data_IF_395094143486
#
_entry.id   IF_395094143486
#
_cell.length_a   1.000
_cell.length_b   1.000
_cell.length_c   1.000
_cell.angle_alpha   90.00
_cell.angle_beta   90.00
_cell.angle_gamma   90.00
#
_symmetry.space_group_name_H-M   'P 1'
#
loop_
_entity.id
_entity.type
_entity.pdbx_description
1 polymer ?
#
# COMPACT_ATOMS: atom_id res chain seq x y z
N UNK A 1 -19.25 6.58 -18.49
CA UNK A 1 -19.03 7.69 -17.99
C UNK A 1 -17.59 6.93 -16.82
N UNK A 2 -16.62 7.81 -16.69
CA UNK A 2 -15.76 7.57 -15.50
C UNK A 2 -16.01 7.41 -14.42
N UNK A 3 -15.70 6.28 -13.88
CA UNK A 3 -15.80 6.14 -11.99
C UNK A 3 -14.84 6.74 -11.43
N UNK A 4 -15.20 7.48 -10.91
CA UNK A 4 -13.64 8.46 -9.86
C UNK A 4 -13.97 7.85 -8.18
N UNK A 5 -12.41 7.17 -7.78
CA UNK A 5 -12.24 6.48 -6.99
C UNK A 5 -11.52 7.14 -6.06
N UNK A 6 -11.21 7.31 -5.23
CA UNK A 6 -10.34 8.16 -3.86
C UNK A 6 -9.60 7.18 -2.81
N UNK A 7 -8.67 7.10 -2.61
CA UNK A 7 -8.06 6.02 -1.57
C UNK A 7 -7.37 7.24 -0.43
N UNK A 8 -7.41 7.42 0.65
CA UNK A 8 -7.47 7.43 1.82
C UNK A 8 -6.59 6.98 2.61
N UNK A 9 -5.43 8.13 3.08
CA UNK A 9 -4.10 7.21 4.27
C UNK A 9 -4.41 7.09 5.68
N UNK A 10 -4.58 6.03 6.81
CA UNK A 10 -5.23 6.15 7.80
C UNK A 10 -4.40 7.52 8.94
N UNK A 11 -3.10 7.61 8.15
CA UNK A 11 -2.15 8.94 9.14
C UNK A 11 -3.49 9.73 8.51
N UNK A 12 -3.67 10.36 7.55
CA UNK A 12 -4.48 11.70 6.82
C UNK A 12 -5.87 11.52 8.24
N UNK A 13 -6.25 10.32 7.99
CA UNK A 13 -7.57 10.29 9.32
C UNK A 13 -7.18 10.41 10.67
N UNK A 14 -5.84 9.73 11.06
CA UNK A 14 -5.40 9.96 12.03
C UNK A 14 -4.98 11.78 12.43
N UNK A 15 -4.31 12.61 11.63
CA UNK A 15 -3.93 13.78 11.71
C UNK A 15 -5.32 14.91 11.93
N UNK A 16 -5.91 14.63 11.01
CA UNK A 16 -7.16 15.28 11.26
C UNK A 16 -8.00 15.15 12.52
N UNK A 17 -8.53 13.63 13.03
CA UNK A 17 -9.02 13.60 14.12
C UNK A 17 -8.23 14.42 15.01
N UNK A 18 -6.98 14.22 15.44
CA UNK A 18 -6.45 14.89 16.37
C UNK A 18 -6.28 16.46 15.84
N UNK A 19 -5.81 17.20 15.00
CA UNK A 19 -6.38 18.95 14.53
C UNK A 19 -7.71 18.99 15.18
N UNK A 20 -9.06 18.07 14.96
CA UNK A 20 -10.27 18.96 15.05
C UNK A 20 -10.97 18.74 16.66
N UNK A 21 -10.68 17.64 16.69
CA UNK A 21 -10.57 16.96 18.43
C UNK A 21 -11.79 15.92 18.40
N UNK A 22 -11.80 15.01 16.75
CA UNK A 22 -12.73 14.67 16.42
C UNK A 22 -12.26 12.45 16.87
N UNK A 23 -12.92 11.92 17.15
CA UNK A 23 -12.86 10.36 16.69
C UNK A 23 -12.26 9.95 15.28
N UNK A 24 -11.55 9.13 15.04
CA UNK A 24 -11.16 8.90 13.73
C UNK A 24 -12.62 8.41 12.55
N UNK A 25 -13.67 7.55 13.60
CA UNK A 25 -14.20 7.28 12.98
C UNK A 25 -15.19 7.99 12.43
N UNK A 26 -15.64 9.29 12.91
CA UNK A 26 -16.03 10.83 12.46
C UNK A 26 -15.40 11.36 11.53
N UNK A 27 -14.05 11.34 11.37
CA UNK A 27 -13.08 11.71 10.40
C UNK A 27 -13.67 10.93 9.20
N UNK A 28 -13.67 9.51 9.22
CA UNK A 28 -14.00 8.85 8.25
C UNK A 28 -15.48 9.06 7.41
N UNK A 29 -16.04 9.01 7.91
CA UNK A 29 -17.79 9.62 7.78
C UNK A 29 -17.64 10.82 7.10
N UNK A 30 -16.96 12.27 7.72
CA UNK A 30 -17.22 13.59 7.18
C UNK A 30 -16.08 13.78 6.39
N UNK A 31 -15.11 13.07 5.97
CA UNK A 31 -13.95 13.32 4.51
C UNK A 31 -15.12 12.34 3.86
N UNK A 32 -15.27 10.90 3.84
CA UNK A 32 -16.03 10.28 2.95
C UNK A 32 -17.26 10.99 2.57
N UNK A 33 -18.03 11.41 3.07
CA UNK A 33 -19.21 12.45 2.92
C UNK A 33 -18.94 13.77 1.87
N UNK A 34 -17.91 14.10 1.98
CA UNK A 34 -17.00 15.41 1.64
C UNK A 34 -16.62 14.63 0.57
N UNK A 35 -15.88 14.32 -0.05
CA UNK A 35 -15.35 13.65 -1.47
C UNK A 35 -16.86 12.66 -2.23
N UNK A 36 -17.65 12.40 -1.63
CA UNK A 36 -18.74 11.99 -2.33
C UNK A 36 -19.72 13.40 -2.85
N UNK A 37 -19.97 14.51 -2.17
CA UNK A 37 -20.33 15.49 -2.61
C UNK A 37 -19.33 16.18 -3.68
N UNK A 38 -18.10 16.12 -3.42
CA UNK A 38 -17.29 16.28 -4.84
C UNK A 38 -17.60 15.29 -5.97
N UNK A 39 -18.65 14.53 -6.01
CA UNK A 39 -18.95 13.72 -7.28
C UNK A 39 -17.74 12.41 -7.39
N UNK A 40 -17.26 12.17 -6.01
CA UNK A 40 -16.40 10.77 -6.08
C UNK A 40 -17.21 9.51 -5.63
N UNK A 41 -17.17 8.62 -6.35
CA UNK A 41 -18.12 7.27 -6.19
C UNK A 41 -17.83 6.36 -5.39
N UNK A 42 -16.37 6.42 -5.07
CA UNK A 42 -15.74 5.52 -4.14
C UNK A 42 -15.01 5.68 -3.40
N UNK A 43 -14.78 5.22 -1.62
CA UNK A 43 -13.93 5.94 -1.37
C UNK A 43 -12.81 4.59 -0.67
N UNK A 44 -11.70 4.26 -0.64
CA UNK A 44 -11.41 3.57 0.04
C UNK A 44 -10.04 3.69 1.24
N UNK A 45 -10.29 2.81 2.18
CA UNK A 45 -8.59 3.19 3.54
C UNK A 45 -7.62 1.95 2.73
N UNK A 46 -6.62 2.96 2.83
CA UNK A 46 -5.23 2.23 2.00
C UNK A 46 -4.93 1.46 3.78
N UNK A 47 -5.55 1.72 4.71
CA UNK A 47 -5.31 0.60 5.65
C UNK A 47 -5.59 -0.93 5.19
N UNK A 48 -6.57 -1.16 4.39
CA UNK A 48 -6.40 -2.92 4.07
C UNK A 48 -5.83 -3.22 2.90
N UNK A 49 -5.34 -2.30 1.79
CA UNK A 49 -4.23 -2.49 1.37
C UNK A 49 -2.72 -2.88 1.88
N UNK A 50 -2.46 -1.96 3.15
CA UNK A 50 -1.06 -2.30 4.00
C UNK A 50 -1.25 -3.46 4.94
N UNK A 51 -2.72 -4.00 4.99
CA UNK A 51 -2.85 -5.62 6.04
C UNK A 51 -2.15 -6.81 4.38
N UNK A 52 -2.84 -6.38 3.64
CA UNK A 52 -2.52 -7.14 2.38
C UNK A 52 -0.68 -7.16 2.35
N UNK A 53 -0.31 -5.99 1.91
CA UNK A 53 1.25 -5.72 1.93
C UNK A 53 1.90 -6.71 2.85
N UNK A 54 1.15 -6.26 4.30
CA UNK A 54 1.93 -6.73 5.53
C UNK A 54 2.04 -8.23 5.42
N UNK A 55 0.85 -8.53 4.96
CA UNK A 55 0.51 -10.52 5.03
C UNK A 55 1.46 -10.60 4.29
N UNK A 56 1.90 -10.32 2.69
CA UNK A 56 2.58 -10.82 1.38
C UNK A 56 3.98 -10.50 2.16
N UNK A 57 4.55 -9.24 2.58
CA UNK A 57 5.57 -9.19 3.24
C UNK A 57 6.28 -10.10 4.69
N UNK A 58 5.62 -11.24 5.08
CA UNK A 58 5.70 -11.83 6.25
C UNK A 58 5.95 -13.28 5.73
N UNK A 59 4.90 -13.23 4.66
CA UNK A 59 5.51 -14.29 3.66
C UNK A 59 6.59 -14.57 2.92
N UNK A 60 7.85 -13.68 2.28
CA UNK A 60 8.52 -13.23 1.99
C UNK A 60 9.53 -13.54 2.72
N UNK A 61 9.44 -12.96 3.99
CA UNK A 61 10.44 -13.50 4.74
C UNK A 61 10.71 -14.37 5.27
N UNK A 62 9.76 -15.19 5.88
CA UNK A 62 9.43 -16.54 5.88
C UNK A 62 9.89 -17.29 4.66
N UNK A 63 10.19 -17.33 3.99
CA UNK A 63 10.33 -17.92 2.41
C UNK A 63 11.80 -17.57 2.39
N UNK A 64 12.64 -16.44 2.89
CA UNK A 64 13.85 -16.14 2.79
C UNK A 64 14.41 -16.25 3.77
N UNK A 65 13.54 -16.65 5.30
CA UNK A 65 14.64 -17.29 6.37
C UNK A 65 14.74 -18.63 6.12
N UNK A 66 13.23 -19.62 5.53
CA UNK A 66 13.57 -20.40 5.29
C UNK A 66 14.97 -21.42 4.73
N UNK A 67 14.90 -20.90 3.61
CA UNK A 67 15.68 -20.74 2.46
C UNK A 67 17.25 -19.89 2.12
N UNK A 68 17.21 -19.59 3.63
CA UNK A 68 18.62 -19.03 4.11
C UNK A 68 19.85 -19.79 3.72
N UNK A 69 19.66 -21.08 4.34
CA UNK A 69 20.60 -22.37 3.99
C UNK A 69 20.88 -22.73 2.98
N UNK A 70 20.02 -22.40 1.84
CA UNK A 70 20.47 -22.64 0.42
C UNK A 70 20.80 -22.08 -0.75
N UNK A 71 21.54 -22.11 -1.21
CA UNK A 71 22.52 -21.67 -2.73
C UNK A 71 21.37 -20.68 -3.76
N UNK A 72 21.84 -19.61 -3.77
CA UNK A 72 20.67 -18.99 -3.90
C UNK A 72 18.71 -18.14 -4.09
N UNK A 73 18.98 -18.56 -2.40
CA UNK A 73 17.68 -17.68 -1.87
C UNK A 73 17.95 -16.35 -1.87
N UNK A 74 17.08 -16.06 -1.35
CA UNK A 74 16.79 -14.39 -1.52
C UNK A 74 17.98 -13.77 -0.03
N UNK A 75 18.39 -12.80 -0.05
CA UNK A 75 19.22 -12.74 0.94
C UNK A 75 18.74 -11.90 1.63
N UNK A 76 19.73 -12.44 3.77
CA UNK A 76 18.96 -11.41 4.39
C UNK A 76 20.06 -10.71 4.78
N UNK A 77 19.78 -9.05 5.62
CA UNK A 77 18.62 -8.57 6.02
C UNK A 77 17.64 -8.30 4.81
N UNK A 78 15.98 -8.99 4.93
CA UNK A 78 15.23 -8.00 4.13
C UNK A 78 14.43 -6.64 4.33
N UNK A 79 14.74 -5.88 3.43
CA UNK A 79 14.81 -4.60 3.22
C UNK A 79 13.68 -3.93 2.72
N UNK A 80 12.28 -3.65 3.54
CA UNK A 80 11.28 -3.39 2.79
C UNK A 80 11.14 -1.74 2.96
N UNK A 81 10.18 -1.32 2.05
CA UNK A 81 9.81 0.20 1.51
C UNK A 81 8.43 0.31 1.00
N UNK A 82 7.76 0.86 1.41
CA UNK A 82 7.13 1.50 0.84
C UNK A 82 7.10 3.15 -0.06
N UNK A 83 8.11 3.11 0.20
CA UNK A 83 8.95 4.57 0.15
C UNK A 83 9.11 4.66 -1.86
N UNK A 84 8.54 5.11 -2.99
CA UNK A 84 9.57 4.97 -4.49
C UNK A 84 10.56 5.57 -4.27
N UNK A 85 10.87 6.65 -3.75
CA UNK A 85 12.06 7.19 -3.98
C UNK A 85 13.32 7.03 -3.11
N UNK A 86 13.22 6.03 -2.13
CA UNK A 86 13.88 5.37 -1.37
C UNK A 86 13.97 3.78 -2.68
N UNK A 87 12.94 3.09 -2.83
CA UNK A 87 13.59 2.36 -4.19
C UNK A 87 14.82 3.08 -5.25
N UNK A 88 14.25 3.70 -5.48
CA UNK A 88 15.14 4.39 -7.01
C UNK A 88 16.45 5.14 -6.08
N UNK A 89 16.69 5.55 -4.99
CA UNK A 89 18.07 5.81 -4.88
C UNK A 89 18.39 4.87 -4.65
N UNK A 90 18.00 3.45 -3.68
CA UNK A 90 18.91 2.49 -3.24
C UNK A 90 19.83 2.08 -4.50
N UNK A 91 18.51 1.49 -5.89
CA UNK A 91 18.80 0.79 -6.85
C UNK A 91 19.64 1.77 -7.53
N UNK A 92 19.89 3.25 -8.11
CA UNK A 92 20.82 3.94 -8.69
C UNK A 92 22.25 4.06 -8.45
N UNK A 93 22.25 4.23 -6.70
CA UNK A 93 23.76 4.50 -6.11
C UNK A 93 24.05 2.98 -5.32
N UNK A 94 23.62 2.19 -5.06
CA UNK A 94 23.75 0.95 -4.23
C UNK A 94 23.98 -0.05 -5.23
N UNK A 95 23.09 0.08 -6.60
CA UNK A 95 22.00 -1.50 -6.99
C UNK A 95 22.62 -2.76 -6.67
N UNK A 96 24.07 -2.54 -7.97
CA UNK A 96 24.70 -4.05 -7.69
C UNK A 96 24.68 -5.17 -6.14
N UNK A 97 24.77 -4.01 -4.58
CA UNK A 97 25.21 -4.33 -3.29
C UNK A 97 23.54 -4.47 -3.03
N UNK A 98 22.57 -3.80 -3.16
CA UNK A 98 21.57 -3.72 -2.35
C UNK A 98 20.03 -4.58 -2.81
N UNK A 99 20.06 -4.52 -4.58
CA UNK A 99 19.25 -5.05 -4.79
C UNK A 99 18.47 -6.60 -4.51
N UNK A 100 19.74 -7.39 -3.91
CA UNK A 100 18.85 -8.55 -3.61
C UNK A 100 18.39 -8.75 -2.00
N UNK A 101 18.56 -7.73 -1.46
CA UNK A 101 17.87 -7.70 -0.10
C UNK A 101 16.76 -7.20 0.03
N UNK A 102 16.49 -6.14 -1.41
CA UNK A 102 14.97 -5.49 -1.32
C UNK A 102 13.98 -6.47 -1.59
N UNK A 103 12.77 -6.07 -0.63
CA UNK A 103 11.85 -7.05 -0.21
C UNK A 103 10.78 -6.61 -1.54
N UNK A 104 10.28 -7.71 -2.50
CA UNK A 104 9.16 -7.90 -3.83
C UNK A 104 8.12 -7.46 -3.23
N UNK A 105 7.56 -7.27 -2.16
CA UNK A 105 6.04 -6.78 -1.92
C UNK A 105 6.08 -5.86 -2.49
N UNK A 106 5.08 -5.53 -2.96
CA UNK A 106 4.49 -4.05 -3.48
C UNK A 106 3.86 -2.90 -2.22
N UNK A 107 4.15 -1.64 -2.48
CA UNK A 107 3.51 -0.64 -1.55
C UNK A 107 2.34 -0.60 -1.37
N UNK A 108 1.86 -0.30 -0.11
CA UNK A 108 -0.06 -0.55 0.19
C UNK A 108 -1.03 0.73 -1.37
N UNK A 109 -0.16 1.23 -1.60
CA UNK A 109 -0.60 2.37 -2.44
C UNK A 109 -0.75 1.42 -3.68
N UNK A 110 -0.03 0.50 -4.24
CA UNK A 110 0.44 -0.08 -5.53
C UNK A 110 -0.69 -1.42 -5.51
N UNK A 111 -0.62 -2.02 -4.10
CA UNK A 111 -1.93 -3.47 -3.68
C UNK A 111 -3.18 -2.29 -4.40
N UNK A 112 -3.36 -1.18 -3.31
CA UNK A 112 -4.88 -0.91 -3.69
C UNK A 112 -5.30 -0.17 -5.19
N UNK A 113 -4.18 0.40 -5.58
CA UNK A 113 -4.43 0.72 -7.29
C UNK A 113 -4.07 -0.80 -8.07
N UNK A 114 -3.76 -1.70 -7.95
CA UNK A 114 -4.35 -3.03 -8.46
C UNK A 114 -6.31 -3.37 -8.08
N UNK A 115 -5.89 -3.60 -6.81
CA UNK A 115 -7.21 -4.02 -6.17
C UNK A 115 -8.26 -3.06 -6.99
N UNK A 116 -8.05 -2.11 -7.08
CA UNK A 116 -9.62 -1.31 -8.21
C UNK A 116 -9.55 -1.16 -9.18
N UNK A 117 -8.08 -1.68 -9.98
CA UNK A 117 -8.49 -1.25 -11.53
C UNK A 117 -8.75 -3.16 -11.78
N UNK A 118 -8.32 -3.95 -10.99
CA UNK A 118 -8.75 -5.09 -11.35
C UNK A 118 -9.60 -6.08 -10.60
N UNK A 119 -9.77 -6.26 -9.64
CA UNK A 119 -10.96 -6.54 -8.65
C UNK A 119 -11.91 -5.94 -9.03
N UNK A 120 -11.84 -4.55 -9.00
CA UNK A 120 -13.23 -3.81 -8.32
C UNK A 120 -13.39 -3.30 -10.08
N UNK A 121 -12.78 -2.99 -10.88
CA UNK A 121 -13.28 -2.86 -12.32
C UNK A 121 -13.88 -3.46 -12.84
N UNK A 122 -13.59 -5.27 -12.76
CA UNK A 122 -14.22 -5.82 -13.25
C UNK A 122 -15.49 -6.50 -12.38
N UNK A 123 -15.77 -6.20 -11.31
CA UNK A 123 -16.83 -6.54 -10.19
C UNK A 123 -17.90 -5.72 -10.86
N UNK A 124 -17.54 -4.12 -10.91
CA UNK A 124 -18.95 -3.34 -11.85
C UNK A 124 -18.93 -3.09 -13.49
N UNK A 125 -18.04 -4.31 -13.87
CA UNK A 125 -18.25 -4.89 -15.42
C UNK A 125 -17.90 -3.09 -16.44
N UNK A 126 -16.67 -2.74 -15.53
CA UNK A 126 -16.12 -1.39 -15.96
C UNK A 126 -14.46 -1.63 -15.87
N UNK A 127 -14.08 -1.66 -17.12
CA UNK A 127 -12.77 -1.83 -18.01
C UNK A 127 -12.27 -0.59 -17.85
#
# INVERSE_FOLDING_TARGET
MKVVVVSVSPQTRASMAAKYGLSPLQVARRVTAFLKSLGVHHVFDTAFSRDISLLESQREFVERFRASSAPGAGQLPMLASACPGWICYAEKTHGSYILPYISTTKSPQQVMGTLVKEYFGNKLDRK
#
